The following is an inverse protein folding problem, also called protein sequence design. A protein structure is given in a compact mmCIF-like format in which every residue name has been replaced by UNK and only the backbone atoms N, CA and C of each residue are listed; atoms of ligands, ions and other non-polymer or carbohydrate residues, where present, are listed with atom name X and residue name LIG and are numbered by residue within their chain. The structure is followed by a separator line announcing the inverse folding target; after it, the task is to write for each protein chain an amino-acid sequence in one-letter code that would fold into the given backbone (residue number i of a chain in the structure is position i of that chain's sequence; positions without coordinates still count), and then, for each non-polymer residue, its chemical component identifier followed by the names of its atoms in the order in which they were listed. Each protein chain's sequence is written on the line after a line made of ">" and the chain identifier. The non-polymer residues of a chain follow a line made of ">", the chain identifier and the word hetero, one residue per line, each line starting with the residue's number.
data_IF_301257234226
#
_entry.id   IF_301257234226
#
_cell.length_a   1.000
_cell.length_b   1.000
_cell.length_c   1.000
_cell.angle_alpha   90.00
_cell.angle_beta   90.00
_cell.angle_gamma   90.00
#
_symmetry.space_group_name_H-M   'P 1'
#
loop_
_entity.id
_entity.type
_entity.pdbx_description
1 polymer ?
#
# COMPACT_ATOMS: atom_id res chain seq x y z
N UNK A 1 5.06 -12.62 -31.41
CA UNK A 1 3.69 -11.74 -31.07
C UNK A 1 4.69 -11.53 -29.84
N UNK A 2 4.26 -10.62 -28.52
CA UNK A 2 4.87 -10.37 -27.55
C UNK A 2 3.75 -10.64 -26.88
N UNK A 3 4.41 -11.14 -25.68
CA UNK A 3 3.31 -11.40 -24.46
C UNK A 3 3.09 -10.01 -23.69
N UNK A 4 1.73 -9.93 -23.26
CA UNK A 4 0.56 -9.29 -22.52
C UNK A 4 1.16 -9.96 -21.03
N UNK A 5 1.32 -8.37 -20.58
CA UNK A 5 1.60 -8.87 -19.10
C UNK A 5 0.57 -7.96 -18.24
N UNK A 6 -0.75 -8.56 -17.62
CA UNK A 6 -1.78 -8.59 -17.27
C UNK A 6 -1.13 -8.88 -15.05
N UNK A 7 -1.79 -7.17 -14.88
CA UNK A 7 -1.31 -7.32 -13.16
C UNK A 7 -2.45 -7.07 -12.55
N UNK A 8 -2.97 -8.32 -11.61
CA UNK A 8 -4.52 -7.82 -10.77
C UNK A 8 -4.16 -7.87 -9.77
N UNK A 9 -4.79 -6.83 -8.54
CA UNK A 9 -4.56 -6.45 -7.17
C UNK A 9 -5.45 -7.71 -6.75
N UNK A 10 -4.85 -7.99 -5.92
CA UNK A 10 -5.87 -8.94 -5.61
C UNK A 10 -5.95 -8.98 -3.51
N UNK A 11 -6.67 -9.01 -3.00
CA UNK A 11 -6.85 -8.60 -1.74
C UNK A 11 -6.49 -10.16 -0.71
N UNK A 12 -7.46 -11.39 -1.71
CA UNK A 12 -6.79 -12.78 -0.74
C UNK A 12 -7.28 -13.94 -1.89
N UNK A 13 -6.59 -15.13 -1.87
CA UNK A 13 -6.47 -16.00 -2.44
C UNK A 13 -7.67 -16.93 -3.74
N UNK A 14 -8.97 -16.72 -3.20
CA UNK A 14 -10.11 -16.30 -3.87
C UNK A 14 -10.17 -15.61 -4.76
N UNK A 15 -9.97 -14.34 -5.10
CA UNK A 15 -9.90 -13.82 -6.20
C UNK A 15 -8.80 -13.57 -7.42
N UNK A 16 -7.80 -14.45 -6.90
CA UNK A 16 -6.75 -15.42 -7.89
C UNK A 16 -7.19 -16.03 -8.32
N UNK A 17 -8.03 -17.06 -7.73
CA UNK A 17 -8.66 -18.58 -8.28
C UNK A 17 -9.84 -17.63 -9.25
N UNK A 18 -10.63 -17.15 -8.99
CA UNK A 18 -11.58 -16.16 -10.01
C UNK A 18 -10.61 -15.66 -11.21
N UNK A 19 -9.66 -14.89 -11.32
CA UNK A 19 -8.53 -14.70 -12.29
C UNK A 19 -8.74 -15.91 -13.29
N UNK A 20 -7.95 -17.14 -12.87
CA UNK A 20 -7.29 -17.97 -13.29
C UNK A 20 -8.64 -18.63 -13.87
N UNK A 21 -10.23 -18.75 -13.10
CA UNK A 21 -11.08 -19.07 -14.14
C UNK A 21 -11.78 -18.95 -15.34
N UNK A 22 -11.69 -17.31 -15.14
CA UNK A 22 -12.07 -16.28 -16.13
C UNK A 22 -11.24 -16.89 -17.56
N UNK A 23 -10.05 -16.56 -17.31
CA UNK A 23 -8.82 -16.81 -18.02
C UNK A 23 -8.71 -17.95 -18.96
N UNK A 24 -9.26 -19.61 -18.26
CA UNK A 24 -9.21 -20.72 -18.39
C UNK A 24 -10.69 -20.81 -18.98
N UNK A 25 -11.59 -20.36 -19.34
CA UNK A 25 -12.95 -19.88 -19.76
C UNK A 25 -12.55 -19.21 -21.07
N UNK A 26 -11.83 -18.22 -21.26
CA UNK A 26 -11.53 -17.55 -22.50
C UNK A 26 -10.45 -18.58 -23.15
N UNK A 27 -9.84 -19.74 -23.03
CA UNK A 27 -8.85 -20.90 -23.10
C UNK A 27 -7.80 -20.16 -23.44
N UNK A 28 -7.59 -18.97 -22.80
CA UNK A 28 -5.99 -18.04 -23.38
C UNK A 28 -5.02 -18.98 -22.21
N UNK A 29 -3.89 -18.84 -22.83
CA UNK A 29 -2.78 -19.60 -22.14
C UNK A 29 -2.16 -18.55 -21.47
N UNK A 30 -1.82 -18.82 -20.08
CA UNK A 30 -1.68 -18.12 -18.82
C UNK A 30 -0.77 -19.42 -17.98
N UNK A 31 0.64 -17.70 -17.56
CA UNK A 31 0.93 -18.05 -16.27
C UNK A 31 1.17 -16.99 -15.12
N UNK A 32 0.61 -17.89 -13.71
CA UNK A 32 1.07 -16.67 -12.88
C UNK A 32 2.36 -16.25 -12.16
N UNK A 33 2.94 -15.25 -12.61
CA UNK A 33 4.16 -14.80 -11.68
C UNK A 33 3.27 -14.51 -10.42
N UNK A 34 3.93 -15.39 -9.06
CA UNK A 34 3.48 -14.57 -8.21
C UNK A 34 5.04 -13.41 -7.59
N UNK A 35 4.25 -12.29 -7.81
CA UNK A 35 5.25 -11.61 -7.21
C UNK A 35 5.29 -11.56 -5.68
N UNK A 36 6.26 -11.75 -4.81
CA UNK A 36 6.58 -12.15 -3.57
C UNK A 36 5.95 -10.69 -3.20
N UNK A 37 4.70 -10.62 -1.77
CA UNK A 37 4.75 -9.86 -1.37
C UNK A 37 6.03 -8.62 -0.73
N UNK A 38 6.79 -7.44 -0.89
CA UNK A 38 7.85 -6.44 -0.31
C UNK A 38 7.56 -6.96 0.82
N UNK A 39 8.70 -7.69 1.57
CA UNK A 39 8.93 -8.08 2.91
C UNK A 39 9.90 -7.05 3.29
N UNK A 40 9.50 -6.15 4.51
CA UNK A 40 10.75 -5.40 4.54
C UNK A 40 11.90 -5.70 5.84
N UNK A 41 12.80 -5.73 5.01
CA UNK A 41 14.17 -6.24 6.47
C UNK A 41 13.36 -5.92 7.85
N UNK A 42 14.17 -6.54 8.66
CA UNK A 42 14.11 -6.24 10.31
C UNK A 42 14.42 -4.75 10.46
N UNK A 43 15.82 -4.27 9.89
CA UNK A 43 16.29 -3.32 9.93
C UNK A 43 15.28 -1.90 9.35
N UNK A 44 14.60 -2.32 8.17
CA UNK A 44 13.66 -1.65 7.60
C UNK A 44 12.12 -1.10 8.37
N UNK A 45 11.34 -2.43 9.22
CA UNK A 45 10.63 -2.41 9.52
C UNK A 45 11.15 -1.31 10.83
N UNK A 46 12.24 -1.78 11.83
CA UNK A 46 12.88 -1.10 12.81
C UNK A 46 12.91 0.76 12.65
N UNK A 47 13.28 0.63 10.95
CA UNK A 47 13.20 2.35 10.64
C UNK A 47 11.91 2.90 10.94
N UNK A 48 11.14 2.03 9.71
CA UNK A 48 9.46 2.69 9.66
C UNK A 48 9.00 2.57 11.14
N UNK A 49 9.56 1.82 12.51
CA UNK A 49 8.84 1.89 13.52
C UNK A 49 9.36 3.04 14.39
N UNK A 50 10.24 3.00 14.34
CA UNK A 50 11.05 4.72 15.51
C UNK A 50 10.76 5.68 14.63
N UNK A 51 10.03 6.02 13.32
CA UNK A 51 9.65 7.13 12.61
C UNK A 51 7.82 7.49 12.81
N UNK A 52 7.01 6.14 13.11
CA UNK A 52 5.94 5.98 12.92
C UNK A 52 5.43 6.17 14.72
N UNK A 53 6.12 5.78 15.58
CA UNK A 53 6.21 5.61 16.83
C UNK A 53 6.83 6.77 17.98
N UNK A 54 7.29 7.82 16.66
CA UNK A 54 7.72 8.61 17.27
C UNK A 54 6.27 9.57 18.42
N UNK A 55 7.34 9.62 19.89
CA UNK A 55 5.74 10.02 20.62
C UNK A 55 4.52 10.83 20.05
N UNK A 56 3.68 10.70 20.03
CA UNK A 56 2.62 11.59 20.11
C UNK A 56 2.52 13.03 20.43
N UNK A 57 3.16 12.92 21.75
CA UNK A 57 3.56 14.25 22.21
C UNK A 57 4.75 15.31 21.50
N UNK A 58 5.33 15.12 20.56
CA UNK A 58 6.19 15.53 19.75
C UNK A 58 5.29 16.36 18.19
N UNK A 59 3.78 15.63 18.66
CA UNK A 59 3.24 15.98 17.24
C UNK A 59 2.21 17.13 17.97
N UNK A 60 2.27 18.50 17.17
CA UNK A 60 1.30 19.38 17.81
C UNK A 60 -0.08 19.47 16.93
N UNK A 61 -1.09 19.61 17.78
CA UNK A 61 -2.28 19.22 17.24
C UNK A 61 -2.86 20.13 16.21
N UNK A 62 -3.30 19.73 14.90
CA UNK A 62 -3.35 20.63 13.59
C UNK A 62 -4.66 21.69 14.09
N UNK A 63 -5.54 21.33 15.02
CA UNK A 63 -6.28 22.59 16.08
C UNK A 63 -5.87 23.45 16.05
N UNK A 64 -4.61 23.25 16.76
CA UNK A 64 -3.60 24.44 17.43
C UNK A 64 -2.48 25.17 16.66
N UNK A 65 -2.25 24.30 15.58
CA UNK A 65 -1.74 25.09 14.79
C UNK A 65 -2.33 25.93 13.85
N UNK A 66 -3.50 26.05 13.34
CA UNK A 66 -4.45 26.65 12.57
C UNK A 66 -4.94 27.97 13.54
N UNK A 67 -5.24 27.76 15.01
CA UNK A 67 -5.47 28.48 15.85
C UNK A 67 -4.47 29.43 16.03
N UNK A 68 -3.23 29.24 16.26
CA UNK A 68 -2.56 30.03 16.21
C UNK A 68 -1.54 31.00 14.70
N UNK A 69 -1.78 30.04 13.89
CA UNK A 69 -1.69 31.36 12.76
C UNK A 69 -2.91 32.21 11.63
N UNK A 70 -4.10 31.62 12.76
CA UNK A 70 -5.40 32.68 12.37
C UNK A 70 -4.65 33.62 13.21
N UNK A 71 -4.38 33.56 15.10
CA UNK A 71 -4.65 34.69 15.50
C UNK A 71 -3.69 35.36 15.00
N UNK A 72 -2.12 34.52 14.50
CA UNK A 72 -0.97 35.66 14.30
C UNK A 72 -1.39 36.28 12.98
N UNK A 73 -2.49 36.06 12.17
CA UNK A 73 -2.03 36.80 11.23
C UNK A 73 -3.38 37.65 11.06
N UNK A 74 -3.90 37.71 11.91
CA UNK A 74 -5.39 38.16 11.87
C UNK A 74 -6.60 38.03 10.93
N UNK A 75 -6.73 37.07 10.63
CA UNK A 75 -7.72 35.58 9.62
C UNK A 75 -9.01 35.47 9.91
#
# INVERSE_FOLDING_TARGET
>A
MQAINITAYTEDASQIEAVKAFMKALKIKFEIANVKPYELSEEQQQILNDQVTSDKNLYTDAESVYTDLKKKYEL
#
